data_IF_310763028153
#
_entry.id   IF_310763028153
#
_cell.length_a   1.000
_cell.length_b   1.000
_cell.length_c   1.000
_cell.angle_alpha   90.00
_cell.angle_beta   90.00
_cell.angle_gamma   90.00
#
_symmetry.space_group_name_H-M   'P 1'
#
loop_
_entity.id
_entity.type
_entity.pdbx_description
1 polymer ?
#
# COMPACT_ATOMS: atom_id res chain seq x y z
N UNK A 1 -15.23 4.96 20.46
CA UNK A 1 -15.79 4.98 18.92
C UNK A 1 -15.35 4.31 18.61
N UNK A 2 -16.45 3.97 17.07
CA UNK A 2 -16.30 2.55 16.39
C UNK A 2 -15.53 2.31 15.98
N UNK A 3 -14.22 3.52 15.82
CA UNK A 3 -13.33 3.37 14.91
C UNK A 3 -11.99 3.29 15.79
N UNK A 4 -12.36 4.02 17.03
CA UNK A 4 -11.47 3.62 17.94
C UNK A 4 -11.56 2.08 18.36
N UNK A 5 -12.35 1.39 18.75
CA UNK A 5 -12.90 -0.05 19.40
C UNK A 5 -11.77 -1.01 18.02
N UNK A 6 -12.06 -0.24 16.75
CA UNK A 6 -11.81 -1.64 15.72
C UNK A 6 -10.23 -1.53 15.44
N UNK A 7 -9.85 -0.26 15.43
CA UNK A 7 -8.47 -0.20 15.63
C UNK A 7 -7.70 -0.53 16.85
N UNK A 8 -8.18 -0.41 18.23
CA UNK A 8 -7.49 -1.19 19.24
C UNK A 8 -7.47 -2.41 19.27
N UNK A 9 -8.80 -3.26 18.24
CA UNK A 9 -8.75 -4.97 18.68
C UNK A 9 -8.09 -5.11 17.43
N UNK A 10 -7.76 -4.44 16.07
CA UNK A 10 -7.08 -5.18 15.44
C UNK A 10 -5.18 -4.84 16.02
N UNK A 11 -5.04 -3.70 16.33
CA UNK A 11 -3.86 -3.48 16.81
C UNK A 11 -3.10 -4.35 18.19
N UNK A 12 -4.31 -4.93 18.55
CA UNK A 12 -3.96 -5.60 20.06
C UNK A 12 -3.47 -6.57 19.70
N UNK A 13 -3.85 -7.57 18.11
CA UNK A 13 -3.44 -8.80 17.53
C UNK A 13 -2.13 -8.64 17.77
N UNK A 14 -1.06 -7.30 17.35
CA UNK A 14 0.53 -7.50 17.06
C UNK A 14 1.36 -8.50 18.32
N UNK A 15 1.76 -9.17 17.75
CA UNK A 15 2.80 -10.03 18.28
C UNK A 15 4.37 -9.34 18.82
N UNK A 16 4.55 -8.15 18.17
CA UNK A 16 6.11 -7.79 18.56
C UNK A 16 6.37 -7.49 19.52
N UNK A 17 7.67 -7.72 20.52
CA UNK A 17 8.50 -7.15 21.48
C UNK A 17 7.54 -5.87 22.17
N UNK A 18 7.72 -4.95 21.46
CA UNK A 18 7.80 -3.73 21.12
C UNK A 18 6.48 -3.74 20.11
N UNK A 19 5.26 -3.36 20.69
CA UNK A 19 4.07 -3.81 19.90
C UNK A 19 3.74 -2.24 19.38
N UNK A 20 3.24 -2.76 17.74
CA UNK A 20 2.85 -1.79 16.85
C UNK A 20 1.85 -0.47 17.41
N UNK A 21 2.31 0.40 17.62
CA UNK A 21 1.77 2.04 18.42
C UNK A 21 0.76 2.58 17.57
N UNK A 22 -0.32 2.93 18.00
CA UNK A 22 -1.34 3.76 17.25
C UNK A 22 -1.79 4.78 17.96
N UNK A 23 -1.88 5.93 17.94
CA UNK A 23 -2.35 7.05 18.37
C UNK A 23 -2.86 7.74 17.85
N UNK A 24 -4.13 8.24 18.42
CA UNK A 24 -5.23 9.19 17.99
C UNK A 24 -4.71 10.85 18.43
N UNK A 25 -4.41 11.25 17.32
CA UNK A 25 -4.04 12.87 17.54
C UNK A 25 -5.52 14.09 16.96
N UNK A 26 -5.90 13.51 16.41
CA UNK A 26 -7.49 14.44 16.43
C UNK A 26 -8.67 13.50 16.03
N UNK A 27 -10.06 14.37 15.68
CA UNK A 27 -11.13 13.55 14.80
C UNK A 27 -10.77 12.96 13.36
N UNK A 28 -10.40 11.99 13.66
CA UNK A 28 -10.18 10.82 12.10
C UNK A 28 -8.82 11.10 11.81
N UNK A 29 -7.71 11.90 12.50
CA UNK A 29 -6.71 11.47 12.39
C UNK A 29 -5.50 10.85 13.18
N UNK A 30 -4.78 9.63 12.66
CA UNK A 30 -4.12 8.89 13.69
C UNK A 30 -2.81 8.34 12.84
N UNK A 31 -1.90 8.40 14.05
CA UNK A 31 -0.65 7.87 13.68
C UNK A 31 0.03 6.67 13.82
N UNK A 32 0.50 6.25 13.06
CA UNK A 32 0.71 4.88 12.56
C UNK A 32 2.03 4.41 13.27
N UNK A 33 2.36 3.37 13.99
CA UNK A 33 3.67 3.08 14.15
C UNK A 33 4.81 3.73 14.56
N UNK A 34 5.80 4.19 14.29
CA UNK A 34 7.07 4.84 14.34
C UNK A 34 6.90 6.03 13.61
N UNK A 35 6.39 5.86 12.52
CA UNK A 35 5.76 7.09 11.66
C UNK A 35 5.37 8.34 12.50
N UNK A 36 6.03 9.56 12.24
CA UNK A 36 5.23 10.73 12.20
C UNK A 36 4.71 11.53 11.01
N UNK A 37 3.62 10.65 10.17
CA UNK A 37 2.44 11.26 9.14
C UNK A 37 1.56 10.77 9.93
N UNK A 38 0.66 11.88 10.04
CA UNK A 38 -0.66 11.83 10.16
C UNK A 38 -1.51 10.95 9.19
N UNK A 39 -2.27 10.18 9.35
CA UNK A 39 -3.55 9.12 8.36
C UNK A 39 -4.59 9.81 8.70
N UNK A 40 -5.55 10.10 8.09
CA UNK A 40 -7.22 10.12 8.43
C UNK A 40 -7.45 8.59 8.08
N UNK A 41 -8.63 8.89 8.83
CA UNK A 41 -9.15 7.20 9.12
C UNK A 41 -10.77 7.49 9.27
N UNK A 42 -11.77 6.29 8.30
CA UNK A 42 -12.79 6.69 8.40
C UNK A 42 -13.49 5.31 9.01
N UNK A 43 -14.84 5.16 8.51
CA UNK A 43 -15.19 3.85 8.56
C UNK A 43 -16.59 3.86 7.31
N UNK A 44 -17.04 2.84 6.58
CA UNK A 44 -17.50 2.49 5.47
C UNK A 44 -18.06 1.22 5.47
N UNK A 45 -20.05 1.20 5.79
CA UNK A 45 -20.00 -0.22 5.93
C UNK A 45 -19.29 -1.15 7.18
N UNK A 46 -19.06 -0.49 8.31
CA UNK A 46 -18.32 -1.26 9.45
C UNK A 46 -17.13 -1.67 8.93
N UNK A 47 -16.56 -0.85 8.13
CA UNK A 47 -15.25 -1.13 7.39
C UNK A 47 -14.21 -0.26 8.14
N UNK A 48 -13.25 -0.35 8.93
CA UNK A 48 -12.54 1.05 9.31
C UNK A 48 -11.24 0.94 7.84
N UNK A 49 -10.90 2.05 7.26
CA UNK A 49 -9.93 2.79 6.31
C UNK A 49 -8.86 3.47 6.56
N UNK A 50 -7.96 3.19 6.17
CA UNK A 50 -6.57 4.28 6.09
C UNK A 50 -6.38 4.33 4.98
N UNK A 51 -6.32 6.49 4.87
CA UNK A 51 -5.42 6.88 4.22
C UNK A 51 -4.47 6.81 3.75
N UNK A 52 -3.95 6.63 2.49
CA UNK A 52 -2.27 6.08 2.00
C UNK A 52 -2.06 6.66 0.69
N UNK A 53 -2.67 8.01 0.38
CA UNK A 53 -2.09 8.54 -0.56
C UNK A 53 -3.06 8.43 -1.65
N UNK A 54 -2.71 7.85 -3.05
CA UNK A 54 -3.50 7.34 -4.29
C UNK A 54 -5.18 6.73 -3.58
N UNK A 55 -5.22 6.51 -2.43
CA UNK A 55 -7.15 5.78 -1.91
C UNK A 55 -6.96 5.50 -0.10
N UNK A 56 -8.06 4.98 -0.14
CA UNK A 56 -7.97 4.29 1.25
C UNK A 56 -7.83 2.83 1.35
N UNK A 57 -7.16 2.57 2.23
CA UNK A 57 -7.11 1.01 2.32
C UNK A 57 -7.77 0.59 3.12
N UNK A 58 -8.05 -0.53 3.52
CA UNK A 58 -8.58 -1.43 4.88
C UNK A 58 -8.17 -1.57 5.81
N UNK A 59 -7.74 -1.19 6.80
CA UNK A 59 -7.02 -1.56 8.56
C UNK A 59 -6.31 -2.55 8.42
N UNK A 60 -7.04 -4.02 8.23
CA UNK A 60 -6.24 -5.12 7.98
C UNK A 60 -5.27 -5.19 7.24
N UNK A 61 -5.72 -4.51 6.32
CA UNK A 61 -4.39 -4.72 4.95
C UNK A 61 -3.17 -3.89 5.33
N UNK A 62 -3.92 -2.54 5.90
CA UNK A 62 -3.12 -1.26 6.86
C UNK A 62 -1.83 -2.21 7.35
N UNK A 63 -2.40 -3.02 8.56
CA UNK A 63 -1.48 -3.06 9.41
C UNK A 63 -0.59 -4.57 8.77
N UNK A 64 -0.97 -5.16 7.69
CA UNK A 64 -0.32 -6.60 7.48
C UNK A 64 0.59 -6.06 6.67
N UNK A 65 0.67 -4.36 5.91
CA UNK A 65 1.75 -3.85 5.62
C UNK A 65 2.60 -2.98 6.29
N UNK A 66 2.44 -2.66 7.12
CA UNK A 66 3.64 -2.32 8.33
C UNK A 66 3.72 -2.49 9.80
N UNK A 67 2.74 -3.95 10.27
CA UNK A 67 3.18 -4.22 11.75
C UNK A 67 4.42 -5.34 10.79
N UNK A 68 5.47 -5.35 11.67
CA UNK A 68 6.85 -6.12 11.10
C UNK A 68 6.01 -7.86 11.72
N UNK A 69 5.28 -7.93 12.64
CA UNK A 69 5.04 -9.60 12.67
C UNK A 69 4.30 -10.43 12.12
N UNK A 70 3.30 -9.29 11.50
CA UNK A 70 1.91 -9.43 10.06
C UNK A 70 2.88 -9.80 8.99
N UNK A 71 3.62 -9.04 8.92
CA UNK A 71 4.52 -9.05 7.23
C UNK A 71 5.43 -10.29 7.04
N UNK A 72 5.82 -10.93 8.00
CA UNK A 72 6.68 -12.14 8.59
C UNK A 72 5.25 -13.45 8.99
N UNK A 73 4.34 -13.22 8.78
CA UNK A 73 3.43 -14.32 9.13
C UNK A 73 3.77 -15.65 7.40
N UNK A 74 4.51 -16.66 7.77
CA UNK A 74 4.57 -17.35 6.97
C UNK A 74 3.37 -18.63 7.39
N UNK A 75 2.57 -18.23 6.77
CA UNK A 75 1.47 -19.14 6.19
C UNK A 75 1.44 -20.31 5.46
N UNK A 76 2.46 -20.27 5.38
CA UNK A 76 3.34 -21.56 4.57
C UNK A 76 3.87 -22.49 5.77
N UNK A 77 3.10 -22.76 7.43
CA UNK A 77 3.72 -23.61 7.77
C UNK A 77 4.06 -25.13 7.43
N UNK A 78 5.45 -25.56 6.34
CA UNK A 78 5.66 -26.92 6.69
C UNK A 78 5.81 -26.99 8.32
N UNK A 79 4.85 -27.46 9.05
CA UNK A 79 5.16 -28.48 10.58
C UNK A 79 6.21 -28.59 9.89
N UNK A 80 7.40 -29.18 10.07
CA UNK A 80 8.53 -30.03 11.03
C UNK A 80 8.64 -29.19 12.52
N UNK A 81 7.83 -29.86 13.18
CA UNK A 81 7.64 -30.01 14.18
C UNK A 81 9.05 -30.84 14.86
N UNK A 82 9.97 -30.36 14.88
CA UNK A 82 11.47 -30.86 15.58
C UNK A 82 10.93 -30.73 16.98
N UNK A 83 10.62 -31.28 17.98
CA UNK A 83 10.89 -31.57 19.30
C UNK A 83 12.87 -31.50 19.38
N UNK A 84 13.09 -30.98 20.83
CA UNK A 84 14.63 -31.81 20.60
C UNK A 84 14.91 -33.12 21.01
N UNK A 85 15.45 -33.79 19.45
CA UNK A 85 15.65 -34.67 20.32
C UNK A 85 17.35 -34.93 19.73
N UNK A 86 18.50 -34.64 20.45
CA UNK A 86 20.05 -34.98 20.46
C UNK A 86 20.12 -36.14 19.51
N UNK A 87 20.42 -36.63 18.24
CA UNK A 87 21.14 -37.93 17.71
C UNK A 87 22.40 -37.32 17.05
N UNK A 88 23.47 -37.66 17.16
CA UNK A 88 24.63 -38.28 16.34
C UNK A 88 24.25 -38.99 15.46
N UNK A 89 24.27 -38.61 13.93
CA UNK A 89 24.87 -39.41 12.84
C UNK A 89 25.44 -38.93 12.03
N UNK A 90 26.60 -38.69 11.25
CA UNK A 90 27.53 -38.30 10.38
C UNK A 90 26.71 -39.14 8.99
N UNK A 91 26.46 -37.56 7.78
CA UNK A 91 26.38 -37.70 6.56
C UNK A 91 26.81 -36.53 5.95
N UNK A 92 27.84 -36.73 4.75
CA UNK A 92 28.98 -35.82 4.52
C UNK A 92 28.42 -34.63 3.34
N UNK A 93 29.65 -33.72 4.30
CA UNK A 93 29.50 -32.01 3.83
C UNK A 93 29.59 -31.89 2.24
N UNK A 94 27.80 -31.69 2.07
CA UNK A 94 26.82 -30.48 0.77
C UNK A 94 27.03 -29.10 1.52
N UNK A 95 28.67 -28.89 1.07
CA UNK A 95 29.32 -27.59 0.46
C UNK A 95 28.28 -27.20 -0.49
N UNK A 96 27.25 -26.43 -0.06
CA UNK A 96 26.90 -25.60 -1.64
C UNK A 96 27.62 -24.55 -1.76
N UNK A 97 28.42 -24.76 -2.75
CA UNK A 97 29.70 -23.87 -3.14
C UNK A 97 29.05 -22.43 -3.24
N UNK A 98 29.54 -21.15 -2.70
CA UNK A 98 29.71 -20.26 -3.78
C UNK A 98 30.10 -20.30 -5.28
N UNK A 99 29.48 -19.63 -5.75
CA UNK A 99 29.56 -19.51 -7.31
C UNK A 99 31.10 -18.67 -7.95
N UNK A 100 32.08 -19.31 -7.67
CA UNK A 100 33.61 -19.62 -7.93
C UNK A 100 34.23 -20.13 -8.97
N UNK A 101 33.57 -21.53 -9.45
CA UNK A 101 34.05 -22.35 -10.49
C UNK A 101 33.62 -22.22 -12.24
N UNK A 102 32.30 -21.50 -12.15
CA UNK A 102 31.94 -20.61 -13.37
C UNK A 102 32.58 -19.33 -13.89
N UNK A 103 33.71 -18.68 -12.86
CA UNK A 103 34.77 -17.93 -13.31
C UNK A 103 35.79 -18.12 -14.18
N UNK A 104 36.46 -19.61 -13.81
CA UNK A 104 37.79 -19.98 -14.53
C UNK A 104 37.48 -20.46 -15.75
N UNK A 105 36.46 -21.19 -16.49
CA UNK A 105 36.23 -21.77 -17.51
C UNK A 105 36.32 -21.00 -18.74
N UNK A 106 36.05 -19.57 -18.56
CA UNK A 106 35.84 -18.75 -19.76
C UNK A 106 37.52 -17.58 -19.90
N UNK A 107 38.14 -18.02 -19.20
CA UNK A 107 39.63 -17.51 -19.95
C UNK A 107 40.08 -18.48 -21.05
N UNK A 108 39.53 -17.73 -22.45
CA UNK A 108 40.19 -18.53 -23.31
C UNK A 108 41.64 -18.48 -23.70
N UNK A 109 42.29 -18.76 -24.15
CA UNK A 109 43.56 -18.73 -24.90
C UNK A 109 43.89 -17.78 -25.72
N UNK A 110 45.10 -17.15 -25.49
CA UNK A 110 45.48 -15.69 -26.43
C UNK A 110 45.16 -15.82 -27.75
N UNK A 111 44.69 -14.75 -27.83
CA UNK A 111 44.80 -14.22 -29.67
C UNK A 111 43.56 -14.53 -30.27
N UNK A 112 42.14 -13.78 -29.43
CA UNK A 112 41.07 -13.72 -30.25
C UNK A 112 40.57 -12.41 -30.17
N UNK A 113 40.95 -11.31 -31.26
CA UNK A 113 40.22 -10.13 -31.46
C UNK A 113 38.41 -10.52 -32.06
N UNK A 114 38.14 -9.69 -30.77
CA UNK A 114 36.95 -9.49 -31.27
C UNK A 114 36.62 -8.13 -30.60
N UNK A 115 36.47 -7.53 -32.06
CA UNK A 115 35.97 -6.01 -31.97
C UNK A 115 34.33 -5.84 -32.13
N UNK A 116 34.01 -5.73 -30.94
CA UNK A 116 32.59 -5.07 -31.35
C UNK A 116 32.05 -3.82 -31.56
N UNK A 117 31.24 -3.55 -32.51
CA UNK A 117 31.02 -2.28 -33.39
C UNK A 117 30.45 -1.05 -32.32
N UNK A 118 30.53 0.04 -32.02
CA UNK A 118 29.96 0.76 -31.35
C UNK A 118 28.39 1.11 -31.96
N UNK A 119 27.47 1.37 -31.20
CA UNK A 119 26.04 1.59 -31.81
C UNK A 119 25.91 3.17 -31.64
N UNK A 120 26.46 3.68 -33.22
CA UNK A 120 26.12 4.88 -33.34
C UNK A 120 25.17 5.68 -32.74
N UNK A 121 25.48 6.37 -31.97
CA UNK A 121 24.53 7.75 -31.08
C UNK A 121 23.95 8.23 -32.49
N UNK A 122 22.50 8.20 -32.87
CA UNK A 122 21.82 9.15 -33.95
C UNK A 122 20.38 9.71 -32.75
N UNK A 123 20.22 10.82 -32.28
CA UNK A 123 19.20 11.66 -31.86
C UNK A 123 18.27 11.84 -32.84
N UNK A 124 16.88 11.88 -32.24
CA UNK A 124 15.97 12.97 -32.77
C UNK A 124 14.86 12.70 -31.98
N UNK A 125 14.35 14.24 -31.85
CA UNK A 125 12.90 14.53 -30.24
C UNK A 125 12.20 14.09 -31.25
N UNK A 126 11.34 13.43 -30.23
CA UNK A 126 9.85 13.38 -30.70
C UNK A 126 8.97 13.59 -29.28
N UNK A 127 7.96 13.87 -28.68
CA UNK A 127 7.11 14.28 -27.58
C UNK A 127 5.71 13.32 -28.24
N UNK A 128 5.15 13.36 -27.46
CA UNK A 128 3.59 12.69 -27.95
C UNK A 128 2.50 13.82 -27.49
N UNK A 129 2.06 14.44 -28.63
CA UNK A 129 1.20 15.72 -27.93
C UNK A 129 -0.35 14.96 -28.32
N UNK A 130 -1.53 16.07 -27.37
CA UNK A 130 -2.74 15.89 -27.00
C UNK A 130 -3.34 14.73 -28.42
N UNK A 131 -4.17 14.16 -27.39
CA UNK A 131 -4.77 13.27 -28.32
C UNK A 131 -6.46 14.08 -27.60
N UNK A 132 -7.11 14.89 -28.51
CA UNK A 132 -8.08 15.70 -28.08
C UNK A 132 -9.12 14.83 -29.15
N UNK A 133 -10.32 14.46 -27.91
CA UNK A 133 -11.67 14.48 -29.10
C UNK A 133 -12.73 15.12 -28.29
N UNK A 134 -13.12 16.29 -28.88
CA UNK A 134 -15.09 16.74 -28.87
C UNK A 134 -16.17 16.32 -29.83
N UNK A 135 -16.75 16.63 -29.83
CA UNK A 135 -17.96 17.48 -29.85
C UNK A 135 -19.15 17.60 -28.78
N UNK A 136 -19.15 18.44 -27.82
CA UNK A 136 -19.87 20.31 -27.88
C UNK A 136 -21.45 19.59 -27.78
N UNK A 137 -21.93 20.62 -27.10
CA UNK A 137 -23.28 20.76 -27.09
C UNK A 137 -24.60 20.32 -26.57
N UNK A 138 -25.78 21.13 -25.70
CA UNK A 138 -25.50 22.47 -25.59
C UNK A 138 -26.56 22.44 -23.94
N UNK A 139 -26.02 23.82 -24.05
CA UNK A 139 -27.31 24.58 -23.31
C UNK A 139 -28.51 25.24 -23.53
N UNK A 140 -29.16 25.08 -22.96
CA UNK A 140 -31.05 25.57 -23.65
C UNK A 140 -31.90 25.75 -22.37
N UNK A 141 -32.75 26.87 -22.29
CA UNK A 141 -33.31 27.16 -21.01
C UNK A 141 -34.72 26.82 -21.33
N UNK A 142 -35.50 27.16 -20.51
CA UNK A 142 -36.51 27.94 -20.02
C UNK A 142 -37.90 26.38 -20.49
N UNK A 143 -38.56 26.03 -19.57
CA UNK A 143 -40.00 25.66 -19.63
C UNK A 143 -40.59 25.31 -18.20
N UNK A 144 -41.57 26.16 -17.67
CA UNK A 144 -42.34 26.46 -16.29
C UNK A 144 -42.57 25.21 -15.97
N UNK A 145 -42.69 25.84 -14.40
CA UNK A 145 -43.93 25.10 -13.73
C UNK A 145 -44.49 25.31 -12.46
N UNK A 146 -44.41 26.46 -11.53
CA UNK A 146 -45.12 27.18 -10.63
C UNK A 146 -44.73 25.92 -9.32
N UNK A 147 -43.87 26.72 -8.16
CA UNK A 147 -44.29 27.02 -6.98
C UNK A 147 -43.73 27.99 -6.03
N UNK A 148 -44.21 28.93 -5.71
CA UNK A 148 -44.14 30.22 -5.40
C UNK A 148 -43.19 30.44 -4.43
N UNK A 149 -42.27 31.31 -4.46
CA UNK A 149 -41.51 32.02 -2.28
C UNK A 149 -42.90 33.14 -2.33
N UNK A 150 -43.59 32.97 -0.93
CA UNK A 150 -43.71 34.16 -0.56
C UNK A 150 -43.82 34.23 1.03
N UNK A 151 -42.28 34.97 1.14
CA UNK A 151 -42.51 35.71 2.87
C UNK A 151 -43.91 36.21 3.59
N UNK A 152 -42.90 35.33 4.66
CA UNK A 152 -43.45 35.82 6.04
C UNK A 152 -44.63 36.43 6.32
N UNK A 153 -45.27 36.14 7.68
CA UNK A 153 -46.43 36.96 8.42
C UNK A 153 -46.19 36.84 9.76
N UNK A 154 -46.59 37.80 10.58
CA UNK A 154 -46.21 38.86 11.46
C UNK A 154 -47.11 38.33 13.07
N UNK A 155 -46.50 39.00 13.88
CA UNK A 155 -47.42 38.81 14.99
C UNK A 155 -48.42 38.10 15.64
N UNK A 156 -48.77 37.14 16.73
CA UNK A 156 -50.01 37.34 17.46
C UNK A 156 -50.53 38.21 18.07
N UNK A 157 -51.43 38.73 18.08
CA UNK A 157 -52.24 39.88 19.35
C UNK A 157 -53.39 38.90 19.58
N UNK A 158 -53.79 38.81 20.53
CA UNK A 158 -55.45 38.34 21.52
C UNK A 158 -55.70 39.15 22.75
N UNK A 159 -56.65 39.23 23.09
CA UNK A 159 -57.43 40.07 24.03
C UNK A 159 -57.23 39.80 25.34
#
# INVERSE_FOLDING_TARGET
DKIEDEVTRQVAQCKCAKRFQVEQIGENKYRFGDSQQLRLVRILRSTVMVRVGGGWMALDEFLVKNDPCRVHHPGSKIKRSDSSSSISSQSPIARGRTNIELREKFILPEGASQGMTPFRSRGRRSKPSSRAASPTRSSSSASQSNHSCTSMPSSPATP
#
